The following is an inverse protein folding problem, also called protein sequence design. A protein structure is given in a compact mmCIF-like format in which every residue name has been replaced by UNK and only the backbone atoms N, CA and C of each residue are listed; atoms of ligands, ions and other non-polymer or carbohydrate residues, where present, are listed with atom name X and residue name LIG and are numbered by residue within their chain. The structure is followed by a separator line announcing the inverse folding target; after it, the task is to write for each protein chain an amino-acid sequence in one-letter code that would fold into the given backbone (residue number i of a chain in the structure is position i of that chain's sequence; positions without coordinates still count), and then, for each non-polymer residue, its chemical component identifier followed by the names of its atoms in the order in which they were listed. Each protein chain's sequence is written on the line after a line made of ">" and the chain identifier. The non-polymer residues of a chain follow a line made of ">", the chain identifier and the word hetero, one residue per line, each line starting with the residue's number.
data_IF_961863593605
#
_entry.id   IF_961863593605
#
_cell.length_a   1.000
_cell.length_b   1.000
_cell.length_c   1.000
_cell.angle_alpha   90.00
_cell.angle_beta   90.00
_cell.angle_gamma   90.00
#
_symmetry.space_group_name_H-M   'P 1'
#
loop_
_entity.id
_entity.type
_entity.pdbx_description
1 polymer ?
#
# COMPACT_ATOMS: atom_id res chain seq x y z
N UNK A 1 -17.51 -44.15 -28.15
CA UNK A 1 -16.45 -44.68 -26.70
C UNK A 1 -15.50 -43.82 -26.82
N UNK A 2 -15.29 -43.06 -26.00
CA UNK A 2 -14.25 -41.85 -25.92
C UNK A 2 -13.42 -42.47 -24.94
N UNK A 3 -12.09 -42.83 -25.18
CA UNK A 3 -10.79 -43.48 -24.89
C UNK A 3 -10.43 -42.77 -23.65
N UNK A 4 -11.10 -43.62 -22.67
CA UNK A 4 -10.49 -43.19 -21.35
C UNK A 4 -8.89 -42.62 -21.00
N UNK A 5 -8.52 -41.69 -21.10
CA UNK A 5 -7.22 -40.61 -21.08
C UNK A 5 -6.98 -40.06 -22.27
N UNK A 6 -7.75 -39.46 -23.43
CA UNK A 6 -7.91 -38.78 -24.32
C UNK A 6 -8.91 -37.08 -23.85
N UNK A 7 -7.73 -36.40 -24.40
CA UNK A 7 -8.12 -34.54 -23.72
C UNK A 7 -8.80 -34.71 -25.14
N UNK A 8 -10.29 -34.08 -24.64
CA UNK A 8 -11.07 -33.07 -25.64
C UNK A 8 -10.53 -31.91 -25.98
N UNK A 9 -10.07 -31.93 -27.25
CA UNK A 9 -9.98 -30.40 -27.01
C UNK A 9 -10.94 -29.36 -27.73
N UNK A 10 -12.15 -29.37 -27.76
CA UNK A 10 -13.09 -28.63 -27.69
C UNK A 10 -13.21 -27.89 -27.00
N UNK A 11 -13.57 -28.79 -25.81
CA UNK A 11 -13.38 -28.73 -24.66
C UNK A 11 -11.97 -28.00 -23.57
N UNK A 12 -10.67 -28.14 -24.20
CA UNK A 12 -10.11 -27.68 -23.94
C UNK A 12 -10.07 -26.43 -24.49
N UNK A 13 -9.99 -26.19 -25.78
CA UNK A 13 -10.17 -24.65 -26.56
C UNK A 13 -10.68 -23.53 -25.93
N UNK A 14 -11.98 -24.46 -25.56
CA UNK A 14 -12.97 -23.22 -25.09
C UNK A 14 -12.35 -22.73 -23.47
N UNK A 15 -11.97 -23.45 -23.08
CA UNK A 15 -11.30 -23.62 -21.38
C UNK A 15 -10.46 -22.03 -21.60
N UNK A 16 -9.28 -22.42 -22.60
CA UNK A 16 -7.99 -21.83 -22.98
C UNK A 16 -8.37 -20.78 -23.58
N UNK A 17 -9.79 -20.38 -24.36
CA UNK A 17 -10.01 -19.19 -25.07
C UNK A 17 -10.79 -17.97 -24.08
N UNK A 18 -11.70 -18.72 -22.77
CA UNK A 18 -11.90 -18.42 -21.91
C UNK A 18 -10.53 -17.58 -20.79
N UNK A 19 -9.98 -18.20 -20.63
CA UNK A 19 -9.13 -17.83 -19.55
C UNK A 19 -8.10 -16.59 -20.31
N UNK A 20 -8.19 -16.85 -21.86
CA UNK A 20 -7.25 -15.56 -22.87
C UNK A 20 -7.85 -14.60 -22.21
N UNK A 21 -9.15 -14.30 -22.34
CA UNK A 21 -10.46 -13.56 -22.40
C UNK A 21 -10.16 -12.82 -20.69
N UNK A 22 -9.73 -13.51 -19.89
CA UNK A 22 -9.20 -13.10 -18.60
C UNK A 22 -10.65 -13.71 -17.49
N UNK A 23 -11.35 -14.58 -18.20
CA UNK A 23 -12.19 -15.58 -16.93
C UNK A 23 -11.37 -16.60 -16.23
N UNK A 24 -10.97 -16.25 -15.53
CA UNK A 24 -10.05 -17.05 -14.08
C UNK A 24 -10.86 -18.33 -13.51
N UNK A 25 -12.50 -18.08 -13.86
CA UNK A 25 -13.41 -19.00 -13.43
C UNK A 25 -13.45 -20.35 -13.98
N UNK A 26 -13.14 -20.66 -15.19
CA UNK A 26 -13.07 -21.14 -16.11
C UNK A 26 -12.16 -22.51 -15.80
N UNK A 27 -12.83 -24.04 -16.20
CA UNK A 27 -12.15 -24.69 -15.09
C UNK A 27 -12.00 -26.20 -16.28
N UNK A 28 -11.03 -26.93 -16.69
CA UNK A 28 -10.62 -28.11 -17.12
C UNK A 28 -11.76 -29.39 -16.72
N UNK A 29 -12.51 -30.44 -16.70
CA UNK A 29 -13.19 -31.13 -16.28
C UNK A 29 -12.20 -31.70 -15.27
N UNK A 30 -12.38 -31.98 -14.09
CA UNK A 30 -11.99 -33.08 -13.22
C UNK A 30 -11.59 -34.22 -13.42
N UNK A 31 -12.91 -35.09 -14.17
CA UNK A 31 -13.49 -36.12 -14.26
C UNK A 31 -12.50 -37.03 -15.35
N UNK A 32 -11.60 -36.28 -16.02
CA UNK A 32 -10.95 -37.03 -17.21
C UNK A 32 -9.62 -37.94 -16.00
N UNK A 33 -9.49 -38.82 -16.89
CA UNK A 33 -8.50 -39.75 -15.99
C UNK A 33 -6.96 -39.75 -16.86
N UNK A 34 -6.25 -40.54 -16.19
CA UNK A 34 -4.66 -40.68 -17.29
C UNK A 34 -4.53 -39.53 -17.39
N UNK A 35 -3.81 -39.40 -18.67
CA UNK A 35 -2.75 -38.03 -18.90
C UNK A 35 -3.58 -36.97 -18.95
N UNK A 36 -4.95 -37.13 -19.57
CA UNK A 36 -5.91 -35.85 -19.86
C UNK A 36 -5.91 -35.13 -18.15
N UNK A 37 -6.24 -36.52 -17.36
CA UNK A 37 -6.55 -35.58 -15.44
C UNK A 37 -4.86 -35.02 -15.15
N UNK A 38 -3.71 -35.39 -15.58
CA UNK A 38 -3.17 -34.92 -15.37
C UNK A 38 -2.53 -33.40 -15.38
N UNK A 39 -3.40 -33.17 -16.83
CA UNK A 39 -3.23 -32.06 -17.50
C UNK A 39 -4.22 -31.32 -17.17
N UNK A 40 -5.69 -31.59 -17.18
CA UNK A 40 -6.31 -30.99 -16.69
C UNK A 40 -6.12 -30.26 -15.27
N UNK A 41 -5.62 -30.78 -14.00
CA UNK A 41 -4.91 -30.84 -12.74
C UNK A 41 -3.71 -30.05 -12.61
N UNK A 42 -3.06 -29.94 -13.53
CA UNK A 42 -2.21 -28.50 -13.88
C UNK A 42 -2.38 -27.47 -14.36
N UNK A 43 -3.37 -27.50 -15.76
CA UNK A 43 -3.66 -26.22 -16.03
C UNK A 43 -4.58 -25.32 -14.97
N UNK A 44 -5.63 -26.46 -14.54
CA UNK A 44 -6.42 -25.79 -13.50
C UNK A 44 -5.68 -25.12 -11.97
N UNK A 45 -4.64 -25.98 -11.72
CA UNK A 45 -3.91 -24.97 -10.65
C UNK A 45 -2.92 -23.95 -11.02
N UNK A 46 -2.62 -24.05 -12.35
CA UNK A 46 -2.58 -22.26 -13.05
C UNK A 46 -3.94 -21.23 -13.01
N UNK A 47 -5.10 -22.07 -13.60
CA UNK A 47 -5.86 -20.81 -13.53
C UNK A 47 -6.33 -20.64 -12.18
N UNK A 48 -6.29 -21.40 -11.35
CA UNK A 48 -6.50 -20.92 -9.88
C UNK A 48 -5.29 -19.92 -8.69
N UNK A 49 -4.02 -19.97 -9.35
CA UNK A 49 -3.08 -19.10 -9.21
C UNK A 49 -3.27 -18.24 -9.57
N UNK A 50 -3.90 -17.86 -10.76
CA UNK A 50 -4.39 -16.70 -11.55
C UNK A 50 -5.33 -15.82 -10.84
N UNK A 51 -6.21 -16.42 -10.61
CA UNK A 51 -7.67 -16.40 -9.60
C UNK A 51 -6.76 -15.65 -8.70
N UNK A 52 -6.32 -16.14 -7.68
CA UNK A 52 -5.58 -15.77 -6.36
C UNK A 52 -5.55 -14.18 -6.40
N UNK A 53 -4.47 -14.29 -7.65
CA UNK A 53 -3.48 -13.03 -7.71
C UNK A 53 -4.58 -11.99 -7.94
N UNK A 54 -5.36 -12.05 -9.05
CA UNK A 54 -6.42 -11.42 -9.36
C UNK A 54 -7.39 -10.62 -8.13
N UNK A 55 -7.59 -11.78 -7.22
CA UNK A 55 -8.51 -11.22 -6.56
C UNK A 55 -7.83 -10.60 -4.99
N UNK A 56 -6.15 -10.98 -4.87
CA UNK A 56 -5.17 -10.10 -3.91
C UNK A 56 -5.21 -9.11 -4.58
N UNK A 57 -4.88 -8.49 -5.59
CA UNK A 57 -4.36 -7.63 -5.94
C UNK A 57 -6.12 -6.40 -6.23
N UNK A 58 -7.49 -7.20 -6.47
CA UNK A 58 -8.41 -6.05 -6.16
C UNK A 58 -8.38 -5.99 -4.49
N UNK A 59 -8.42 -6.83 -3.81
CA UNK A 59 -8.04 -6.88 -2.19
C UNK A 59 -7.30 -5.56 -1.78
N UNK A 60 -6.41 -5.31 -2.21
CA UNK A 60 -5.02 -4.22 -2.12
C UNK A 60 -5.68 -3.23 -2.60
N UNK A 61 -5.91 -3.21 -4.11
CA UNK A 61 -6.33 -1.72 -4.39
C UNK A 61 -7.42 -1.37 -3.46
N UNK A 62 -8.37 -2.38 -3.36
CA UNK A 62 -9.39 -1.30 -2.39
C UNK A 62 -9.09 -0.51 -1.09
N UNK A 63 -8.03 -1.18 -0.44
CA UNK A 63 -7.23 -1.23 0.76
C UNK A 63 -6.92 -0.01 0.59
N UNK A 64 -5.80 0.19 0.18
CA UNK A 64 -4.79 0.94 -0.49
C UNK A 64 -5.79 2.25 -0.67
N UNK A 65 -6.59 2.33 -1.67
CA UNK A 65 -7.43 3.37 -2.31
C UNK A 65 -8.39 3.91 -1.86
N UNK A 66 -8.98 2.84 -1.27
CA UNK A 66 -10.53 3.76 -0.23
C UNK A 66 -10.40 3.60 1.57
N UNK A 67 -9.34 2.62 2.07
CA UNK A 67 -9.68 2.15 3.72
C UNK A 67 -8.37 3.22 3.90
N UNK A 68 -7.40 3.68 3.15
CA UNK A 68 -6.05 4.16 3.64
C UNK A 68 -5.14 3.26 4.34
N UNK A 69 -5.53 1.85 4.26
CA UNK A 69 -5.22 1.13 5.51
C UNK A 69 -4.51 0.03 4.46
N UNK A 70 -3.13 -0.73 4.65
CA UNK A 70 -2.37 -1.57 4.31
C UNK A 70 -2.46 -3.04 5.11
N UNK A 71 -3.34 -4.04 5.12
CA UNK A 71 -2.91 -4.86 6.01
C UNK A 71 -2.08 -6.07 4.75
N UNK A 72 -0.87 -6.61 5.41
CA UNK A 72 -0.63 -7.49 4.90
C UNK A 72 -0.96 -8.78 3.88
N UNK A 73 -1.03 -8.96 2.55
CA UNK A 73 -1.77 -10.53 2.64
C UNK A 73 -0.14 -11.24 2.76
N UNK A 74 -0.68 -12.32 3.71
CA UNK A 74 0.52 -13.36 3.45
C UNK A 74 0.45 -14.48 2.25
N UNK A 75 1.10 -14.39 1.51
CA UNK A 75 0.51 -15.44 0.35
C UNK A 75 0.45 -17.25 0.67
N UNK A 76 -0.71 -17.50 1.37
CA UNK A 76 -1.15 -18.74 1.59
C UNK A 76 -0.98 -19.57 0.50
N UNK A 77 -0.29 -20.63 0.20
CA UNK A 77 0.25 -21.31 -1.26
C UNK A 77 0.55 -20.73 -2.54
N UNK A 78 0.94 -19.46 -2.53
CA UNK A 78 1.24 -19.09 -3.85
C UNK A 78 3.02 -19.66 -3.71
N UNK A 79 3.79 -20.47 -5.11
CA UNK A 79 4.89 -20.63 -5.02
C UNK A 79 5.15 -20.18 -6.44
N UNK A 80 6.86 -20.09 -6.37
CA UNK A 80 7.40 -19.50 -7.53
C UNK A 80 7.05 -18.00 -7.92
N UNK A 81 7.27 -17.59 -9.00
CA UNK A 81 6.44 -16.26 -9.79
C UNK A 81 5.42 -15.63 -9.07
N UNK A 82 4.24 -16.17 -9.04
CA UNK A 82 3.04 -15.42 -8.42
C UNK A 82 3.34 -15.10 -6.57
N UNK A 83 3.81 -15.81 -6.06
CA UNK A 83 4.39 -15.56 -4.67
C UNK A 83 5.60 -13.93 -4.89
N UNK A 84 6.16 -13.92 -5.60
CA UNK A 84 6.85 -13.05 -5.91
C UNK A 84 6.48 -11.52 -6.09
N UNK A 85 5.44 -11.75 -7.55
CA UNK A 85 4.42 -10.67 -7.78
C UNK A 85 3.24 -10.33 -6.76
N UNK A 86 3.29 -11.12 -6.03
CA UNK A 86 2.38 -11.11 -4.56
C UNK A 86 2.83 -10.24 -3.73
N UNK A 87 4.43 -10.52 -3.41
CA UNK A 87 4.93 -9.73 -2.55
C UNK A 87 5.63 -8.33 -3.33
N UNK A 88 5.98 -8.55 -4.07
CA UNK A 88 6.49 -6.61 -4.88
C UNK A 88 4.86 -5.96 -5.03
N UNK A 89 3.79 -6.74 -5.20
CA UNK A 89 2.13 -5.79 -5.04
C UNK A 89 2.22 -5.28 -3.68
N UNK A 90 2.38 -6.02 -2.72
CA UNK A 90 2.30 -5.88 -1.36
C UNK A 90 3.35 -4.70 -0.41
N UNK A 91 4.99 -4.76 -1.14
CA UNK A 91 5.77 -4.02 -1.11
C UNK A 91 5.16 -2.35 -1.34
N UNK A 92 4.86 -2.11 -2.94
CA UNK A 92 4.60 -1.35 -3.55
C UNK A 92 3.77 -0.76 -2.55
N UNK A 93 2.34 -1.15 -1.95
CA UNK A 93 1.28 -0.65 -1.27
C UNK A 93 1.61 -0.04 -0.14
N UNK A 94 2.78 -0.95 0.44
CA UNK A 94 3.26 -0.43 1.93
C UNK A 94 3.58 0.71 1.69
N UNK A 95 4.81 0.71 0.54
CA UNK A 95 5.68 2.08 -0.09
C UNK A 95 5.03 3.08 0.00
N UNK A 96 3.64 3.13 -0.48
CA UNK A 96 2.78 4.52 -0.83
C UNK A 96 2.00 4.76 0.63
N UNK A 97 1.54 3.62 0.82
CA UNK A 97 0.70 3.82 2.49
C UNK A 97 1.75 4.56 3.57
N UNK A 98 2.64 4.19 3.71
CA UNK A 98 3.76 4.02 5.19
C UNK A 98 4.00 6.21 5.27
N UNK A 99 4.04 6.22 3.98
CA UNK A 99 4.54 7.98 4.31
C UNK A 99 3.27 8.64 4.37
N UNK A 100 2.12 8.25 3.86
CA UNK A 100 0.87 9.05 4.20
C UNK A 100 0.64 8.72 5.33
N UNK A 101 0.74 7.83 6.01
CA UNK A 101 0.09 7.54 7.52
C UNK A 101 0.93 8.39 7.99
N UNK A 102 2.00 8.26 7.96
CA UNK A 102 2.91 9.29 8.95
C UNK A 102 2.89 11.03 8.40
N UNK A 103 2.25 11.47 7.04
CA UNK A 103 1.92 12.62 7.59
C UNK A 103 0.75 12.92 8.34
N UNK A 104 0.14 12.16 7.42
CA UNK A 104 -1.40 12.14 8.64
C UNK A 104 -1.23 12.79 10.33
N UNK A 105 -0.23 11.51 10.94
CA UNK A 105 0.27 11.42 11.95
C UNK A 105 0.07 12.75 12.39
N UNK A 106 1.47 13.70 12.26
CA UNK A 106 2.07 14.92 12.14
C UNK A 106 0.78 15.94 11.78
N UNK A 107 -0.06 16.06 10.98
CA UNK A 107 -0.74 17.29 10.48
C UNK A 107 -1.82 16.68 11.84
N UNK A 108 -2.39 15.47 12.30
CA UNK A 108 -3.73 15.47 13.23
C UNK A 108 -2.33 15.79 14.74
N UNK A 109 -1.62 15.74 15.13
CA UNK A 109 -0.55 16.25 16.33
C UNK A 109 -0.20 17.88 16.22
N UNK A 110 -0.15 18.21 15.27
CA UNK A 110 0.04 20.07 14.58
C UNK A 110 -1.77 20.55 14.95
N UNK A 111 -2.57 19.82 14.58
CA UNK A 111 -3.76 20.18 15.08
C UNK A 111 -4.20 20.47 16.65
N UNK A 112 -4.04 19.13 17.02
CA UNK A 112 -3.77 19.43 18.41
C UNK A 112 -3.47 19.96 19.73
N UNK A 113 -2.56 21.30 18.66
CA UNK A 113 -1.10 21.88 19.41
C UNK A 113 0.32 20.92 19.86
N UNK A 114 0.39 19.83 19.44
CA UNK A 114 1.44 19.13 19.67
C UNK A 114 2.28 19.78 18.46
N UNK A 115 3.25 20.56 18.50
CA UNK A 115 4.64 21.17 17.75
C UNK A 115 5.56 19.82 17.68
N UNK A 116 6.05 19.29 18.58
CA UNK A 116 7.00 18.83 19.16
C UNK A 116 6.97 17.28 18.09
N UNK A 117 6.29 17.27 17.40
CA UNK A 117 5.88 15.71 16.22
C UNK A 117 6.49 16.57 15.17
N UNK A 118 7.97 15.65 14.65
CA UNK A 118 7.66 15.66 13.49
C UNK A 118 7.88 14.15 12.22
N UNK A 119 7.69 14.21 10.90
CA UNK A 119 7.49 13.15 9.99
C UNK A 119 8.92 12.58 9.81
N UNK A 120 9.09 11.49 9.88
CA UNK A 120 10.47 11.19 9.72
C UNK A 120 11.25 10.82 8.54
N UNK A 121 12.35 11.21 7.98
CA UNK A 121 13.04 10.84 6.53
C UNK A 121 13.61 9.52 6.46
N UNK A 122 13.36 8.65 6.92
CA UNK A 122 13.71 7.52 6.84
C UNK A 122 12.18 6.33 7.31
N UNK A 123 11.60 5.40 6.95
CA UNK A 123 10.82 4.57 6.76
C UNK A 123 11.41 3.21 6.66
N UNK A 124 11.45 2.27 8.30
CA UNK A 124 11.85 0.99 8.40
C UNK A 124 13.10 0.76 7.60
N UNK A 125 14.23 1.65 8.12
CA UNK A 125 15.65 1.77 7.13
C UNK A 125 16.02 1.62 6.40
N UNK A 126 14.91 2.79 5.40
CA UNK A 126 15.12 3.33 3.89
C UNK A 126 14.79 4.15 3.86
N UNK A 127 15.46 5.33 3.44
CA UNK A 127 15.71 6.78 3.30
C UNK A 127 14.16 6.96 2.36
N UNK A 128 13.27 8.15 2.49
CA UNK A 128 12.15 8.32 1.62
C UNK A 128 13.20 9.38 1.07
N UNK A 129 12.48 8.79 -0.35
CA UNK A 129 13.18 9.31 -1.94
C UNK A 129 11.72 10.65 -2.37
N UNK A 130 12.15 11.09 -3.76
CA UNK A 130 11.35 11.85 -4.51
C UNK A 130 10.74 12.39 -4.10
N UNK A 131 9.06 12.43 -4.41
CA UNK A 131 8.43 13.16 -3.66
C UNK A 131 7.93 13.09 -2.40
N UNK A 132 7.70 11.90 -1.46
CA UNK A 132 7.80 11.70 -0.21
C UNK A 132 8.64 12.13 0.51
N UNK A 133 9.95 12.17 0.07
CA UNK A 133 10.76 13.21 0.79
C UNK A 133 11.00 14.76 1.07
N UNK A 134 10.29 15.11 -0.37
CA UNK A 134 10.15 16.71 -0.53
C UNK A 134 8.60 16.92 0.40
N UNK A 135 7.60 16.15 0.89
CA UNK A 135 6.66 16.70 1.41
C UNK A 135 6.93 16.07 2.44
N UNK A 136 8.01 15.03 3.28
CA UNK A 136 8.32 15.22 4.94
C UNK A 136 9.61 16.18 4.95
N UNK A 137 9.91 16.97 4.50
CA UNK A 137 10.94 18.27 4.51
C UNK A 137 9.65 18.87 4.64
N UNK A 138 9.00 19.36 3.63
CA UNK A 138 8.01 20.10 3.73
C UNK A 138 7.10 20.65 5.05
N UNK A 139 6.57 19.66 5.38
CA UNK A 139 6.07 19.03 6.37
C UNK A 139 6.53 19.49 7.93
N UNK A 140 7.80 19.11 7.87
CA UNK A 140 8.94 19.51 9.22
C UNK A 140 9.58 21.11 9.31
N UNK A 141 9.14 21.94 8.13
CA UNK A 141 9.64 23.42 7.72
C UNK A 141 8.48 23.80 8.42
N UNK A 142 7.10 23.52 7.95
CA UNK A 142 6.20 23.90 8.46
C UNK A 142 5.93 23.69 10.14
N UNK A 143 5.92 23.08 10.32
CA UNK A 143 5.78 22.31 11.99
C UNK A 143 6.97 23.20 12.67
N UNK A 144 8.42 23.54 12.20
CA UNK A 144 9.51 24.29 12.74
C UNK A 144 8.83 25.83 12.97
N UNK A 145 8.20 26.07 11.97
CA UNK A 145 8.05 27.64 11.76
C UNK A 145 6.41 27.65 12.70
N UNK A 146 5.56 26.71 12.60
CA UNK A 146 4.57 26.91 13.83
C UNK A 146 5.51 26.95 14.94
N UNK A 147 6.20 26.21 15.50
CA UNK A 147 6.68 25.76 16.63
C UNK A 147 7.67 27.49 17.44
N UNK A 148 8.20 27.53 16.29
CA UNK A 148 9.03 29.10 15.91
C UNK A 148 7.57 30.47 16.45
N UNK A 149 7.22 30.52 15.82
CA UNK A 149 5.70 31.12 16.25
C UNK A 149 5.16 31.45 17.68
N UNK A 150 5.01 29.92 17.65
CA UNK A 150 4.34 29.55 19.14
C UNK A 150 4.76 30.23 20.36
N UNK A 151 6.55 29.95 20.07
CA UNK A 151 7.32 30.17 20.99
C UNK A 151 7.45 31.91 21.22
N UNK A 152 7.43 32.74 20.13
CA UNK A 152 6.99 33.96 19.73
C UNK A 152 6.45 35.12 20.57
N UNK A 153 5.17 33.86 20.16
CA UNK A 153 3.59 34.41 20.73
C UNK A 153 3.92 34.42 22.45
N UNK A 154 4.49 33.00 23.13
CA UNK A 154 4.84 32.72 24.21
C UNK A 154 5.65 34.20 24.83
N UNK A 155 6.77 34.34 24.10
CA UNK A 155 7.93 35.16 24.72
C UNK A 155 7.09 36.73 24.38
N UNK A 156 6.64 36.80 23.59
CA UNK A 156 6.07 38.57 24.02
C UNK A 156 4.67 38.67 24.84
N UNK A 157 4.05 37.75 24.82
CA UNK A 157 3.16 37.44 25.90
C UNK A 157 3.78 37.79 27.89
N UNK A 158 4.90 37.18 27.94
CA UNK A 158 5.01 37.51 29.21
C UNK A 158 5.77 38.37 29.57
N UNK A 159 6.59 38.81 28.03
CA UNK A 159 7.25 40.02 28.81
C UNK A 159 6.18 40.93 28.83
N UNK A 160 5.08 41.57 28.32
CA UNK A 160 3.70 42.30 28.58
C UNK A 160 3.30 41.80 29.98
N UNK A 161 2.67 40.55 29.67
CA UNK A 161 1.49 40.49 30.97
C UNK A 161 2.45 40.40 32.34
N UNK A 162 4.12 40.13 32.42
CA UNK A 162 4.88 39.48 33.74
C UNK A 162 5.36 40.64 33.88
N UNK A 163 6.43 41.43 32.83
CA UNK A 163 7.51 42.30 33.07
C UNK A 163 6.85 43.55 32.65
N UNK A 164 5.67 44.07 32.59
CA UNK A 164 5.31 45.02 32.23
C UNK A 164 5.89 45.81 31.38
N UNK A 165 6.26 45.76 30.08
CA UNK A 165 7.48 46.20 29.03
C UNK A 165 6.50 46.33 28.22
N UNK A 166 5.83 47.14 27.84
CA UNK A 166 5.12 47.57 26.32
C UNK A 166 5.62 48.15 25.18
N UNK A 167 6.07 47.20 24.47
CA UNK A 167 7.03 47.54 23.09
C UNK A 167 7.67 46.30 22.38
N UNK A 168 7.42 45.21 23.10
CA UNK A 168 8.14 44.18 22.14
C UNK A 168 7.66 43.45 21.42
N UNK A 169 8.49 43.43 20.22
CA UNK A 169 7.34 43.27 18.40
C UNK A 169 7.54 41.57 18.11
N UNK A 170 7.02 40.78 17.83
CA UNK A 170 7.30 39.80 17.62
C UNK A 170 8.28 39.47 16.53
N UNK A 171 9.46 38.63 15.83
CA UNK A 171 10.70 38.72 15.19
C UNK A 171 9.77 37.46 14.43
N UNK A 172 9.53 37.38 13.11
CA UNK A 172 8.75 36.57 12.30
C UNK A 172 10.21 36.08 11.54
N UNK A 173 10.61 34.78 11.65
CA UNK A 173 11.99 34.89 10.59
C UNK A 173 11.60 34.09 9.32
N UNK A 174 11.11 34.58 7.93
CA UNK A 174 10.54 33.68 6.87
C UNK A 174 11.40 32.42 6.49
#
# INVERSE_FOLDING_TARGET
>A
MNGAGAIDTKVTLRVLEAVQRGDFSARLPNDWSGSAGKVAAAFNSIIEANERLEREIRRLTRQVGKEGQVRKSAPRRAGGGWATTLEAVNELAEDLARPNTEIARVISAVAKGDLSQTMPLEIDGRPLQGQFLTTARTVNTMVGQLNAFAGEVTRVAREVGTEGKLGGQAQVRG
#
